data_IF_242616973731
#
_entry.id   IF_242616973731
#
_cell.length_a   1.000
_cell.length_b   1.000
_cell.length_c   1.000
_cell.angle_alpha   90.00
_cell.angle_beta   90.00
_cell.angle_gamma   90.00
#
_symmetry.space_group_name_H-M   'P 1'
#
loop_
_entity.id
_entity.type
_entity.pdbx_description
1 polymer ?
#
# COMPACT_ATOMS: atom_id res chain seq x y z
N UNK A 1 -38.95 1.38 -9.86
CA UNK A 1 -37.32 1.45 -10.08
C UNK A 1 -36.87 0.63 -11.05
N UNK A 2 -36.17 1.12 -11.70
CA UNK A 2 -35.94 -0.07 -13.17
C UNK A 2 -34.88 -0.76 -13.02
N UNK A 3 -35.15 -2.71 -13.40
CA UNK A 3 -34.07 -3.23 -13.36
C UNK A 3 -33.77 -4.20 -14.18
N UNK A 4 -32.49 -4.34 -14.45
CA UNK A 4 -32.21 -5.54 -15.28
C UNK A 4 -32.84 -7.37 -15.85
N UNK A 5 -33.65 -7.38 -16.59
CA UNK A 5 -34.30 -8.46 -17.11
C UNK A 5 -33.61 -9.74 -15.78
N UNK A 6 -32.43 -10.05 -16.21
CA UNK A 6 -31.84 -11.33 -15.06
C UNK A 6 -31.95 -11.05 -13.86
N UNK A 7 -32.08 -10.33 -13.26
CA UNK A 7 -31.97 -10.28 -11.79
C UNK A 7 -33.54 -10.07 -11.83
N UNK A 8 -34.59 -9.48 -12.64
CA UNK A 8 -35.80 -9.25 -12.17
C UNK A 8 -36.57 -11.02 -12.32
N UNK A 9 -35.74 -11.90 -13.28
CA UNK A 9 -36.44 -13.53 -13.39
C UNK A 9 -36.29 -14.05 -11.91
N UNK A 10 -34.57 -13.94 -11.53
CA UNK A 10 -34.00 -14.40 -10.34
C UNK A 10 -34.87 -14.34 -8.58
N UNK A 11 -35.59 -13.11 -9.31
CA UNK A 11 -35.97 -12.53 -8.03
C UNK A 11 -37.61 -12.96 -8.04
N UNK A 12 -38.03 -13.45 -9.08
CA UNK A 12 -39.61 -14.04 -9.79
C UNK A 12 -39.98 -15.27 -9.06
N UNK A 13 -38.69 -15.87 -9.29
CA UNK A 13 -38.90 -17.44 -8.85
C UNK A 13 -38.94 -17.49 -7.48
N UNK A 14 -37.89 -17.02 -6.78
CA UNK A 14 -38.14 -17.06 -5.05
C UNK A 14 -38.81 -16.82 -4.33
N UNK A 15 -40.02 -15.34 -4.95
CA UNK A 15 -40.96 -14.84 -4.06
C UNK A 15 -42.42 -15.37 -4.02
N UNK A 16 -42.13 -16.68 -5.07
CA UNK A 16 -43.74 -17.09 -5.22
C UNK A 16 -44.16 -17.87 -4.32
N UNK A 17 -43.12 -18.19 -3.00
CA UNK A 17 -43.56 -18.80 -1.82
C UNK A 17 -43.58 -18.41 -0.06
N UNK A 18 -43.60 -17.30 -0.41
CA UNK A 18 -43.81 -16.42 1.29
C UNK A 18 -44.66 -15.49 1.28
N UNK A 19 -46.17 -15.77 1.90
CA UNK A 19 -46.75 -14.80 2.51
C UNK A 19 -46.04 -14.43 3.66
N UNK A 20 -45.28 -12.90 3.86
CA UNK A 20 -44.63 -12.39 5.05
C UNK A 20 -45.49 -11.92 6.39
N UNK A 21 -45.93 -12.28 7.03
CA UNK A 21 -46.36 -11.78 8.18
C UNK A 21 -45.34 -10.45 8.97
N UNK A 22 -45.74 -9.67 9.03
CA UNK A 22 -44.73 -8.57 9.96
C UNK A 22 -44.34 -9.20 10.81
N UNK A 23 -42.95 -9.39 10.46
CA UNK A 23 -42.28 -8.97 12.10
C UNK A 23 -40.99 -8.23 11.52
N UNK A 24 -41.56 -7.42 12.34
CA UNK A 24 -40.34 -6.23 12.53
C UNK A 24 -38.83 -7.20 13.39
N UNK A 25 -38.36 -7.87 12.34
CA UNK A 25 -37.14 -8.52 13.06
C UNK A 25 -35.88 -7.55 13.52
N UNK A 26 -35.30 -7.87 14.33
CA UNK A 26 -34.46 -6.99 15.01
C UNK A 26 -32.80 -7.14 14.34
N UNK A 27 -32.71 -6.78 13.30
CA UNK A 27 -31.56 -6.33 12.44
C UNK A 27 -30.70 -5.46 13.08
N UNK A 28 -29.24 -6.03 13.27
CA UNK A 28 -28.16 -5.53 13.65
C UNK A 28 -27.85 -5.26 12.57
N UNK A 29 -27.39 -4.21 12.35
CA UNK A 29 -26.60 -3.22 11.53
C UNK A 29 -25.42 -2.10 11.52
N UNK A 30 -23.88 -2.92 10.88
CA UNK A 30 -22.88 -2.46 11.17
C UNK A 30 -22.35 -1.82 9.68
N UNK A 31 -22.26 -0.79 9.78
CA UNK A 31 -21.48 0.10 8.77
C UNK A 31 -19.61 -0.13 8.81
N UNK A 32 -19.37 -0.46 8.29
CA UNK A 32 -17.82 0.25 8.17
C UNK A 32 -17.22 0.33 6.81
N UNK A 33 -17.27 1.53 7.11
CA UNK A 33 -16.35 2.90 6.05
C UNK A 33 -15.05 2.27 5.69
N UNK A 34 -14.53 1.73 4.61
CA UNK A 34 -13.25 1.11 4.16
C UNK A 34 -12.44 2.39 3.44
N UNK A 35 -10.84 2.22 3.94
CA UNK A 35 -10.18 2.95 2.96
C UNK A 35 -9.62 1.71 1.35
N UNK A 36 -9.56 2.48 0.55
CA UNK A 36 -8.89 3.84 0.27
C UNK A 36 -10.30 4.72 0.88
N UNK A 37 -11.72 3.72 -0.55
CA UNK A 37 -12.89 4.33 -0.39
C UNK A 37 -13.84 3.05 -1.06
N UNK A 38 -14.78 3.37 0.14
CA UNK A 38 -16.29 2.50 0.12
C UNK A 38 -16.60 2.23 1.40
N UNK A 39 -17.91 1.26 1.11
CA UNK A 39 -18.88 1.34 2.34
C UNK A 39 -18.73 -0.19 2.52
N UNK A 40 -18.13 -1.24 3.69
CA UNK A 40 -18.94 -2.71 3.61
C UNK A 40 -20.27 -2.20 4.85
N UNK A 41 -21.59 -3.00 4.61
CA UNK A 41 -22.52 -2.77 5.64
C UNK A 41 -22.51 -4.58 6.09
N UNK A 42 -22.22 -4.93 7.15
CA UNK A 42 -22.74 -6.07 7.47
C UNK A 42 -24.10 -6.27 8.36
N UNK A 43 -24.87 -6.90 8.14
CA UNK A 43 -26.63 -7.28 8.45
C UNK A 43 -26.66 -8.03 8.98
N UNK A 44 -26.71 -8.13 10.38
CA UNK A 44 -27.13 -9.58 10.82
C UNK A 44 -28.70 -9.71 11.05
N UNK A 45 -29.46 -10.97 11.14
CA UNK A 45 -30.95 -10.76 11.31
C UNK A 45 -31.24 -12.36 11.77
N UNK A 46 -32.66 -12.24 12.30
CA UNK A 46 -33.09 -13.96 12.55
C UNK A 46 -33.28 -14.91 11.44
N UNK A 47 -33.80 -16.48 11.86
CA UNK A 47 -33.94 -16.76 10.79
C UNK A 47 -35.06 -16.57 10.04
N UNK A 48 -35.84 -15.82 10.43
CA UNK A 48 -37.32 -15.36 9.60
C UNK A 48 -37.12 -14.32 8.85
N UNK A 49 -36.23 -13.82 8.30
CA UNK A 49 -35.64 -13.08 7.81
C UNK A 49 -35.10 -13.55 6.06
N UNK A 50 -36.18 -12.82 4.95
CA UNK A 50 -36.12 -13.83 3.16
C UNK A 50 -34.59 -13.60 2.95
N UNK A 51 -34.43 -14.36 1.80
CA UNK A 51 -33.51 -14.10 0.70
C UNK A 51 -32.89 -12.98 1.03
N UNK A 52 -33.45 -11.71 0.42
CA UNK A 52 -33.13 -10.51 -0.10
C UNK A 52 -33.16 -9.79 0.78
N UNK A 53 -32.11 -8.76 1.82
CA UNK A 53 -31.88 -7.79 2.32
C UNK A 53 -31.56 -6.09 1.37
N UNK A 54 -32.40 -5.55 1.40
CA UNK A 54 -31.97 -4.03 0.85
C UNK A 54 -30.99 -3.01 1.87
N UNK A 55 -30.14 -2.44 1.37
CA UNK A 55 -29.63 -1.45 1.68
C UNK A 55 -29.88 0.23 1.15
N UNK A 56 -30.33 1.31 1.58
CA UNK A 56 -30.29 2.35 1.36
C UNK A 56 -29.97 3.11 1.76
N UNK A 57 -29.20 4.51 1.56
CA UNK A 57 -27.96 5.32 2.08
C UNK A 57 -27.47 6.15 1.25
N UNK A 58 -28.04 7.53 2.18
CA UNK A 58 -27.83 8.74 1.97
C UNK A 58 -26.72 9.56 2.04
N UNK A 59 -25.40 10.00 1.66
CA UNK A 59 -24.23 10.73 2.26
C UNK A 59 -24.05 12.31 2.25
N UNK A 60 -23.95 12.53 3.75
CA UNK A 60 -23.98 13.97 4.23
C UNK A 60 -22.90 14.80 4.47
N UNK A 61 -22.45 15.71 4.16
CA UNK A 61 -21.06 16.48 4.84
C UNK A 61 -21.76 17.32 6.39
N UNK A 62 -21.34 17.24 7.10
CA UNK A 62 -21.03 18.07 8.25
C UNK A 62 -22.13 19.41 8.20
N UNK A 63 -22.78 19.77 9.13
CA UNK A 63 -23.84 21.05 8.73
C UNK A 63 -24.52 21.20 7.69
N UNK A 64 -24.49 20.34 6.89
CA UNK A 64 -25.40 20.51 5.74
C UNK A 64 -26.69 19.27 5.75
N UNK A 65 -28.06 19.91 5.31
CA UNK A 65 -29.28 19.23 5.35
C UNK A 65 -29.37 19.07 3.88
N UNK A 66 -29.00 19.13 2.86
CA UNK A 66 -28.93 18.67 1.53
C UNK A 66 -28.03 17.49 1.39
N UNK A 67 -28.20 16.40 0.89
CA UNK A 67 -27.09 15.11 0.49
C UNK A 67 -26.15 15.82 -0.54
N UNK A 68 -25.07 15.52 -0.57
CA UNK A 68 -23.79 15.79 -1.12
C UNK A 68 -23.52 15.23 -2.15
N UNK A 69 -23.01 13.66 -2.04
CA UNK A 69 -22.24 13.38 -3.02
C UNK A 69 -22.99 11.89 -4.01
N UNK A 70 -23.66 11.33 -2.84
CA UNK A 70 -24.61 10.12 -3.63
C UNK A 70 -25.44 9.46 -3.05
N UNK A 71 -26.35 8.57 -3.46
CA UNK A 71 -27.37 7.72 -3.25
C UNK A 71 -27.05 6.08 -3.21
N UNK A 72 -27.29 5.83 -2.26
CA UNK A 72 -26.48 4.10 -2.46
C UNK A 72 -28.10 3.13 -2.42
N UNK A 73 -28.39 2.43 -3.36
CA UNK A 73 -29.53 1.73 -2.82
C UNK A 73 -28.86 0.14 -3.61
N UNK A 74 -28.65 -0.93 -2.81
CA UNK A 74 -29.22 -2.50 -3.70
C UNK A 74 -28.82 -3.47 -2.16
N UNK A 75 -29.13 -4.46 -3.42
CA UNK A 75 -29.33 -5.81 -2.27
C UNK A 75 -28.00 -6.59 -1.39
N UNK A 76 -28.01 -6.67 0.02
CA UNK A 76 -27.27 -7.12 0.37
C UNK A 76 -27.03 -8.60 0.11
N UNK A 77 -26.06 -9.24 -0.05
CA UNK A 77 -25.92 -10.98 -0.45
C UNK A 77 -25.51 -11.10 0.82
N UNK A 78 -26.42 -12.53 1.28
CA UNK A 78 -26.05 -13.58 2.16
C UNK A 78 -24.53 -14.61 2.06
N UNK A 79 -24.03 -14.16 3.16
CA UNK A 79 -22.84 -14.86 3.35
C UNK A 79 -22.95 -15.99 4.20
N UNK A 80 -23.75 -16.27 5.49
CA UNK A 80 -24.65 -17.22 5.26
C UNK A 80 -25.94 -17.61 6.32
N UNK A 81 -25.87 -18.55 6.08
CA UNK A 81 -27.11 -19.11 6.37
C UNK A 81 -27.49 -19.99 7.64
N UNK A 82 -27.94 -19.79 8.76
CA UNK A 82 -28.24 -20.29 10.34
C UNK A 82 -28.87 -19.78 11.21
N UNK A 83 -28.49 -19.78 12.07
CA UNK A 83 -29.57 -19.22 13.36
C UNK A 83 -29.62 -17.67 13.61
N UNK A 84 -27.94 -17.07 13.40
CA UNK A 84 -27.90 -15.70 12.47
C UNK A 84 -27.50 -15.74 11.49
N UNK A 85 -28.71 -15.39 10.51
CA UNK A 85 -28.00 -15.32 9.15
C UNK A 85 -27.97 -14.04 8.85
N UNK A 86 -26.61 -13.82 8.11
CA UNK A 86 -25.55 -12.59 7.87
C UNK A 86 -25.74 -12.01 6.29
N UNK A 87 -25.97 -10.91 5.99
CA UNK A 87 -25.51 -10.38 4.72
C UNK A 87 -24.59 -8.96 4.65
N UNK A 88 -24.31 -9.06 3.81
CA UNK A 88 -23.41 -8.01 3.61
C UNK A 88 -23.31 -6.75 2.26
N UNK A 89 -23.59 -6.05 2.44
CA UNK A 89 -23.70 -4.92 1.25
C UNK A 89 -22.21 -4.50 1.20
N UNK A 90 -21.63 -4.01 -0.11
CA UNK A 90 -20.63 -3.40 -0.44
C UNK A 90 -20.58 -2.71 -1.75
N UNK A 91 -20.58 -1.46 -1.13
CA UNK A 91 -20.23 -0.17 -2.59
C UNK A 91 -18.64 0.29 -2.22
N UNK A 92 -17.97 0.05 -3.45
CA UNK A 92 -16.89 0.67 -3.56
C UNK A 92 -16.60 1.70 -4.07
N UNK A 93 -17.02 2.54 -4.44
CA UNK A 93 -17.50 3.79 -5.72
C UNK A 93 -17.38 5.07 -4.79
N UNK A 94 -18.01 4.87 -3.46
CA UNK A 94 -17.69 5.97 -2.55
C UNK A 94 -16.99 5.84 -1.71
N UNK A 95 -16.86 7.76 -1.96
CA UNK A 95 -15.87 8.22 -0.77
C UNK A 95 -16.20 8.52 0.36
N UNK A 96 -15.96 8.61 1.28
CA UNK A 96 -15.93 8.68 2.66
C UNK A 96 -15.14 9.42 3.72
N UNK A 97 -15.07 10.21 4.34
CA UNK A 97 -14.08 10.82 5.33
C UNK A 97 -14.98 10.61 6.95
N UNK A 98 -13.51 11.05 7.41
CA UNK A 98 -13.92 11.40 8.84
C UNK A 98 -14.45 11.98 9.21
N UNK A 99 -15.80 12.35 9.86
CA UNK A 99 -17.10 13.38 10.06
C UNK A 99 -18.07 13.08 9.05
N UNK A 100 -18.01 12.76 8.20
CA UNK A 100 -19.41 12.55 7.19
C UNK A 100 -20.49 11.60 7.92
N UNK A 101 -21.74 12.12 7.30
CA UNK A 101 -22.49 11.31 8.25
C UNK A 101 -23.49 10.71 6.60
N UNK A 102 -23.28 9.54 7.27
CA UNK A 102 -24.70 8.40 6.24
C UNK A 102 -26.34 8.01 7.13
N UNK A 103 -26.82 8.75 6.21
CA UNK A 103 -28.13 8.14 6.54
C UNK A 103 -28.52 7.18 6.16
N UNK A 104 -29.21 6.00 7.01
CA UNK A 104 -29.48 4.62 6.20
C UNK A 104 -30.74 4.54 7.17
N UNK A 105 -31.03 3.44 5.74
CA UNK A 105 -31.73 2.30 6.16
C UNK A 105 -31.69 0.95 6.12
N UNK A 106 -31.71 -0.13 6.35
CA UNK A 106 -32.32 -1.60 5.81
C UNK A 106 -33.57 -2.48 5.99
N UNK A 107 -33.96 -2.46 4.87
CA UNK A 107 -35.32 -3.08 4.86
C UNK A 107 -35.37 -4.69 4.20
N UNK A 108 -36.13 -5.49 4.40
CA UNK A 108 -36.89 -6.43 3.93
C UNK A 108 -37.91 -5.96 2.39
N UNK A 109 -37.96 -5.98 1.64
CA UNK A 109 -39.13 -5.28 0.83
C UNK A 109 -40.75 -6.66 0.85
N UNK A 110 -41.29 -6.53 1.19
CA UNK A 110 -42.56 -7.65 0.39
C UNK A 110 -42.48 -6.48 -1.05
N UNK A 111 -42.54 -7.78 -1.95
CA UNK A 111 -43.14 -7.73 -3.38
C UNK A 111 -44.36 -7.84 -3.56
N UNK A 112 -45.23 -6.51 -4.16
CA UNK A 112 -46.39 -6.86 -4.77
C UNK A 112 -46.18 -6.79 -6.14
N UNK A 113 -46.43 -7.44 -6.85
CA UNK A 113 -46.07 -7.40 -8.32
C UNK A 113 -47.50 -6.38 -9.08
N UNK A 114 -47.18 -5.23 -9.54
CA UNK A 114 -47.71 -4.69 -10.65
C UNK A 114 -46.71 -5.05 -11.92
N UNK A 115 -47.24 -6.00 -13.32
CA UNK A 115 -46.51 -6.24 -14.05
C UNK A 115 -47.15 -5.66 -15.28
N UNK A 116 -47.22 -4.33 -15.42
CA UNK A 116 -47.72 -3.90 -17.01
C UNK A 116 -46.55 -3.90 -17.75
N UNK A 117 -46.05 -5.18 -18.37
CA UNK A 117 -45.79 -5.80 -19.48
C UNK A 117 -45.92 -5.24 -21.01
N UNK A 118 -46.33 -3.77 -20.67
CA UNK A 118 -46.36 -3.13 -21.89
C UNK A 118 -44.90 -2.87 -22.81
N UNK A 119 -44.44 -2.07 -21.82
CA UNK A 119 -43.19 -1.41 -21.92
C UNK A 119 -41.43 -1.52 -21.31
N UNK A 120 -41.61 -2.94 -21.14
CA UNK A 120 -39.73 -3.34 -20.56
C UNK A 120 -39.26 -2.59 -19.36
N UNK A 121 -40.25 -1.98 -18.98
CA UNK A 121 -39.73 -1.59 -17.58
C UNK A 121 -41.15 -1.63 -16.51
N UNK A 122 -40.26 -2.63 -15.80
CA UNK A 122 -41.02 -3.08 -14.39
C UNK A 122 -40.62 -2.60 -13.33
N UNK A 123 -41.53 -1.63 -12.74
CA UNK A 123 -42.07 -0.83 -11.72
C UNK A 123 -41.90 -2.24 -10.34
N UNK A 124 -41.14 -2.41 -9.16
CA UNK A 124 -41.29 -2.74 -8.44
C UNK A 124 -41.82 -1.94 -7.17
N UNK A 125 -42.83 -2.48 -6.28
CA UNK A 125 -43.44 -1.84 -6.01
C UNK A 125 -43.59 -2.47 -4.72
N UNK A 126 -42.51 -1.95 -3.29
CA UNK A 126 -42.24 -2.34 -2.14
C UNK A 126 -43.71 -2.00 -1.24
N UNK A 127 -44.29 -2.92 -1.03
CA UNK A 127 -45.48 -2.94 0.01
C UNK A 127 -44.77 -3.57 1.38
N UNK A 128 -44.06 -2.70 1.63
CA UNK A 128 -43.83 -3.38 3.29
C UNK A 128 -43.43 -2.15 4.78
N UNK A 129 -43.13 -2.78 5.57
CA UNK A 129 -42.68 -1.81 6.44
C UNK A 129 -41.33 -0.91 6.30
N UNK A 130 -41.42 -0.23 5.90
CA UNK A 130 -40.22 0.56 5.53
C UNK A 130 -39.80 1.09 7.03
N UNK A 131 -38.43 1.16 7.58
CA UNK A 131 -37.90 1.51 8.75
C UNK A 131 -37.59 3.13 8.14
N UNK A 132 -37.29 3.58 9.53
CA UNK A 132 -37.00 5.01 9.44
C UNK A 132 -35.22 5.10 8.91
N UNK A 133 -35.18 6.21 8.62
CA UNK A 133 -33.80 6.30 8.62
C UNK A 133 -33.05 6.44 9.87
N UNK A 134 -31.55 5.66 9.68
CA UNK A 134 -30.34 6.09 10.92
C UNK A 134 -29.43 6.87 10.98
N UNK A 135 -29.13 7.17 11.61
CA UNK A 135 -27.97 8.36 11.30
C UNK A 135 -26.46 7.47 12.00
N UNK A 136 -25.54 7.86 10.91
CA UNK A 136 -24.12 7.00 11.14
C UNK A 136 -23.43 7.74 10.96
N UNK A 137 -22.72 8.70 12.12
CA UNK A 137 -20.97 9.30 12.26
C UNK A 137 -19.92 8.43 11.47
N UNK A 138 -19.36 9.30 10.63
CA UNK A 138 -17.89 8.10 10.26
C UNK A 138 -16.89 8.71 11.14
N UNK A 139 -16.43 8.05 12.28
CA UNK A 139 -15.36 7.93 13.39
C UNK A 139 -14.04 7.81 13.28
N UNK A 140 -14.14 6.56 11.95
CA UNK A 140 -12.89 5.91 11.52
C UNK A 140 -13.36 5.01 10.37
N UNK A 141 -12.13 5.36 9.43
CA UNK A 141 -12.35 4.24 8.21
C UNK A 141 -11.39 2.68 8.97
N UNK A 142 -11.56 1.86 8.20
CA UNK A 142 -11.04 0.52 8.53
C UNK A 142 -10.55 -0.07 7.02
N UNK A 143 -9.78 -0.99 7.45
CA UNK A 143 -9.12 -1.93 6.51
C UNK A 143 -10.56 -2.84 5.73
N UNK A 144 -10.57 -3.05 4.17
CA UNK A 144 -11.10 -4.02 4.22
C UNK A 144 -11.26 -5.28 4.73
N UNK A 145 -12.41 -6.07 5.07
CA UNK A 145 -12.20 -7.53 5.32
C UNK A 145 -12.05 -8.20 4.48
N UNK A 146 -11.17 -9.34 4.69
CA UNK A 146 -10.93 -10.48 3.94
C UNK A 146 -12.33 -12.10 3.74
N UNK A 147 -12.53 -11.97 2.39
CA UNK A 147 -13.79 -12.19 2.39
C UNK A 147 -13.45 -13.68 1.61
N UNK A 148 -14.35 -14.83 2.09
CA UNK A 148 -14.24 -15.70 1.26
C UNK A 148 -15.15 -16.49 -0.11
N UNK A 149 -16.19 -15.79 -0.71
CA UNK A 149 -16.56 -15.34 -1.72
C UNK A 149 -16.99 -14.04 -2.52
N UNK A 150 -16.18 -13.99 -3.70
CA UNK A 150 -16.03 -12.96 -4.60
C UNK A 150 -18.09 -12.46 -4.53
N UNK A 151 -18.17 -11.28 -3.78
CA UNK A 151 -19.48 -10.59 -3.98
C UNK A 151 -19.50 -10.14 -5.26
N UNK A 152 -20.84 -9.40 -6.28
CA UNK A 152 -21.02 -8.84 -6.95
C UNK A 152 -19.89 -8.06 -7.20
N UNK A 153 -19.27 -7.19 -6.23
CA UNK A 153 -18.40 -5.89 -6.69
C UNK A 153 -17.38 -6.45 -6.08
N UNK A 154 -16.72 -7.79 -6.39
CA UNK A 154 -15.04 -8.25 -6.57
C UNK A 154 -14.78 -7.78 -7.90
N UNK A 155 -14.85 -7.32 -8.48
CA UNK A 155 -13.90 -7.61 -10.09
C UNK A 155 -12.53 -8.01 -9.77
N UNK A 156 -12.73 -9.03 -10.74
CA UNK A 156 -11.58 -9.99 -10.64
C UNK A 156 -10.04 -9.23 -11.08
N UNK A 157 -8.91 -9.39 -10.58
CA UNK A 157 -7.77 -8.89 -10.56
C UNK A 157 -6.59 -10.00 -10.74
N UNK A 158 -5.60 -9.50 -11.85
CA UNK A 158 -4.11 -9.95 -11.81
C UNK A 158 -3.42 -10.88 -10.64
N UNK A 159 -3.74 -9.44 -10.15
CA UNK A 159 -3.01 -8.94 -8.37
C UNK A 159 -3.28 -9.98 -7.46
N UNK A 160 -1.89 -10.48 -6.95
CA UNK A 160 -2.07 -11.94 -5.95
C UNK A 160 -1.32 -11.04 -5.19
N UNK A 161 -1.36 -11.66 -3.95
CA UNK A 161 -0.70 -10.95 -2.47
C UNK A 161 -0.87 -12.17 -1.43
N UNK A 162 0.43 -12.52 -1.23
CA UNK A 162 0.35 -13.74 0.25
C UNK A 162 -0.34 -13.96 1.03
N UNK A 163 -1.35 -14.61 1.08
CA UNK A 163 -2.31 -14.89 2.17
C UNK A 163 -3.47 -14.02 1.96
N UNK A 164 -3.92 -13.41 1.14
CA UNK A 164 -5.18 -12.33 1.02
C UNK A 164 -5.03 -12.32 -0.45
N UNK A 165 -6.67 -12.79 -0.27
CA UNK A 165 -7.51 -11.98 -1.51
C UNK A 165 -7.99 -11.14 -1.90
N UNK A 166 -7.53 -10.69 -2.92
CA UNK A 166 -8.05 -9.11 -3.04
C UNK A 166 -8.85 -8.92 -4.36
N UNK A 167 -9.14 -8.11 -5.11
CA UNK A 167 -9.91 -7.28 -6.07
C UNK A 167 -9.48 -6.33 -6.96
N UNK A 168 -10.19 -6.08 -8.04
CA UNK A 168 -9.39 -4.75 -8.90
C UNK A 168 -9.50 -3.98 -8.02
N UNK A 169 -8.89 -2.73 -8.11
CA UNK A 169 -9.22 -1.45 -6.92
C UNK A 169 -8.48 -1.43 -5.12
N UNK A 170 -8.53 -2.45 -4.93
CA UNK A 170 -8.11 -2.40 -3.43
C UNK A 170 -6.67 -2.11 -3.08
N UNK A 171 -6.63 -1.61 -2.19
CA UNK A 171 -5.44 -0.70 -1.54
C UNK A 171 -4.95 -2.25 -0.88
N UNK A 172 -3.72 -2.86 -1.10
CA UNK A 172 -3.14 -3.98 -0.74
C UNK A 172 -2.05 -3.97 0.18
N UNK A 173 -1.38 -2.08 -0.09
CA UNK A 173 -0.68 -2.12 1.47
C UNK A 173 -0.76 -0.66 1.54
N UNK A 174 -0.44 0.24 2.70
CA UNK A 174 -0.05 1.58 2.72
C UNK A 174 0.02 2.10 4.24
N UNK A 175 0.91 3.13 3.90
CA UNK A 175 1.96 3.53 5.23
C UNK A 175 1.88 5.16 5.19
N UNK A 176 1.57 6.06 5.74
CA UNK A 176 1.36 7.13 5.74
C UNK A 176 2.69 7.41 6.70
N UNK A 177 3.13 6.85 6.90
CA UNK A 177 4.31 7.10 8.11
C UNK A 177 4.10 8.27 9.13
N UNK A 178 3.13 7.96 9.79
CA UNK A 178 2.61 8.64 11.73
C UNK A 178 3.26 8.30 12.53
N UNK A 179 3.73 7.05 12.42
CA UNK A 179 4.49 6.21 13.14
C UNK A 179 5.34 5.50 12.25
N UNK A 180 7.10 5.18 13.25
CA UNK A 180 7.48 3.76 12.56
C UNK A 180 6.88 2.45 12.74
N UNK A 181 6.23 1.62 11.76
CA UNK A 181 5.63 0.33 11.73
C UNK A 181 6.89 -0.56 11.53
N UNK A 182 7.11 -1.21 12.98
CA UNK A 182 8.32 -2.72 12.91
C UNK A 182 7.66 -3.35 12.39
N UNK A 183 5.99 -3.77 12.35
CA UNK A 183 5.71 -4.55 11.87
C UNK A 183 4.89 -4.78 10.49
N UNK A 184 5.56 -3.44 9.87
CA UNK A 184 5.43 -3.64 8.20
C UNK A 184 6.55 -3.25 7.89
N UNK A 185 8.13 -2.95 8.59
CA UNK A 185 9.24 -2.42 8.02
C UNK A 185 10.37 -3.22 8.64
N UNK A 186 11.29 -3.58 8.12
CA UNK A 186 12.55 -3.80 9.10
C UNK A 186 13.49 -2.80 8.15
N UNK A 187 14.22 -2.23 8.82
CA UNK A 187 15.24 -1.63 8.67
C UNK A 187 16.74 -2.56 8.31
N UNK A 188 17.28 -2.47 7.12
CA UNK A 188 18.08 -3.18 6.42
C UNK A 188 19.76 -2.61 7.38
N UNK A 189 20.21 -4.16 7.63
CA UNK A 189 21.86 -3.44 7.98
C UNK A 189 23.10 -4.11 7.46
N UNK A 190 23.44 -4.08 6.58
CA UNK A 190 24.31 -4.96 5.50
C UNK A 190 25.59 -3.81 4.67
N UNK A 191 26.73 -4.29 4.20
CA UNK A 191 27.05 -3.79 3.17
C UNK A 191 26.54 -4.51 2.01
N UNK A 192 26.17 -3.77 1.09
CA UNK A 192 25.60 -4.28 -0.56
C UNK A 192 26.89 -4.66 -1.25
N UNK A 193 26.78 -5.58 -1.35
CA UNK A 193 27.67 -6.47 -2.35
C UNK A 193 26.87 -6.79 -3.69
N UNK A 194 25.46 -6.86 -3.84
CA UNK A 194 24.49 -7.66 -4.58
C UNK A 194 23.80 -6.49 -5.42
N UNK A 195 23.49 -5.42 -5.01
CA UNK A 195 23.12 -4.72 -5.29
C UNK A 195 23.58 -3.66 -6.92
N UNK A 196 22.52 -3.46 -7.74
CA UNK A 196 22.62 -3.44 -9.35
C UNK A 196 23.44 -1.98 -9.18
N UNK A 197 22.99 -1.06 -8.00
CA UNK A 197 23.43 0.28 -8.74
C UNK A 197 25.17 0.46 -8.19
N UNK A 198 25.16 -0.85 -7.25
CA UNK A 198 26.95 -1.07 -6.27
C UNK A 198 27.62 0.31 -5.79
N UNK A 199 26.46 0.58 -4.89
CA UNK A 199 26.55 2.34 -4.04
C UNK A 199 27.55 1.92 -3.04
N UNK A 200 28.62 3.04 -2.66
CA UNK A 200 29.51 3.22 -1.97
C UNK A 200 29.01 3.46 -0.46
N UNK A 201 27.67 2.26 -0.09
CA UNK A 201 27.18 2.76 1.42
C UNK A 201 27.20 1.73 2.07
N UNK A 202 27.00 1.82 2.85
CA UNK A 202 26.78 0.67 4.38
C UNK A 202 25.56 1.22 4.97
N UNK A 203 24.68 0.25 4.41
CA UNK A 203 23.22 0.43 5.25
C UNK A 203 23.11 -0.14 7.09
N UNK A 204 22.63 0.83 7.95
CA UNK A 204 22.58 0.56 9.00
C UNK A 204 21.76 1.25 9.74
N UNK A 205 21.45 0.75 10.82
CA UNK A 205 20.20 1.80 12.29
C UNK A 205 21.11 1.98 12.97
N UNK A 206 21.33 3.21 13.11
CA UNK A 206 22.22 4.12 13.97
C UNK A 206 21.50 4.70 15.49
N UNK A 207 21.62 4.47 16.46
CA UNK A 207 21.10 4.85 17.94
C UNK A 207 20.84 6.23 18.23
N UNK A 208 22.96 6.72 18.60
CA UNK A 208 22.40 7.98 19.26
C UNK A 208 22.67 8.86 18.02
N UNK A 209 22.33 9.25 16.35
CA UNK A 209 21.90 10.14 15.71
C UNK A 209 21.32 9.20 14.51
N UNK A 210 20.09 9.05 14.81
CA UNK A 210 19.53 7.96 13.51
C UNK A 210 19.45 8.40 12.20
N UNK A 211 19.64 7.39 10.84
CA UNK A 211 19.44 7.48 9.63
C UNK A 211 18.49 7.58 9.08
N UNK A 212 17.18 6.94 10.03
CA UNK A 212 16.05 6.57 9.90
C UNK A 212 15.59 7.00 10.83
N UNK A 213 14.26 7.67 10.73
CA UNK A 213 13.05 7.93 11.46
C UNK A 213 11.88 8.69 11.23
N UNK A 214 11.11 8.56 11.85
CA UNK A 214 9.55 9.20 11.56
C UNK A 214 9.89 10.57 12.01
N UNK A 215 9.53 11.59 11.62
CA UNK A 215 9.17 13.08 11.86
C UNK A 215 8.36 13.53 11.43
N UNK A 216 7.39 14.45 12.11
CA UNK A 216 6.17 15.16 11.14
C UNK A 216 5.05 14.44 10.14
N UNK A 217 4.80 13.49 10.50
CA UNK A 217 4.21 12.61 9.45
C UNK A 217 5.23 11.99 8.17
N UNK A 218 6.16 11.61 8.74
CA UNK A 218 6.91 11.42 6.97
C UNK A 218 8.07 10.95 7.59
N UNK A 219 8.39 9.62 7.03
CA UNK A 219 9.74 8.32 6.93
C UNK A 219 10.75 9.42 6.32
N UNK A 220 11.82 10.02 7.19
CA UNK A 220 12.93 10.61 7.13
C UNK A 220 14.39 9.24 6.89
N UNK A 221 15.16 9.52 5.46
CA UNK A 221 16.03 8.41 5.52
C UNK A 221 17.31 9.11 4.76
N UNK A 222 18.63 9.42 6.10
CA UNK A 222 19.69 10.89 6.30
C UNK A 222 20.65 9.84 5.64
N UNK A 223 21.37 9.95 4.51
CA UNK A 223 23.08 9.55 4.84
C UNK A 223 23.92 10.26 5.27
N UNK A 224 24.62 9.85 5.87
CA UNK A 224 25.44 10.90 6.41
C UNK A 224 27.48 9.85 6.70
N UNK A 225 28.18 10.57 6.47
CA UNK A 225 29.91 9.97 6.40
C UNK A 225 30.07 8.78 7.27
N UNK A 226 30.40 7.58 7.16
CA UNK A 226 30.66 6.63 7.76
C UNK A 226 31.76 7.00 8.98
N UNK A 227 32.30 8.49 8.23
CA UNK A 227 34.10 8.51 9.21
C UNK A 227 33.28 9.22 10.74
N UNK A 228 32.40 9.90 10.32
CA UNK A 228 31.78 10.51 11.66
C UNK A 228 31.05 9.49 12.63
N UNK A 229 31.43 8.02 12.88
CA UNK A 229 30.85 7.09 13.48
C UNK A 229 31.92 5.67 14.05
N UNK A 230 33.00 6.18 13.51
CA UNK A 230 34.02 5.11 13.47
C UNK A 230 34.69 5.57 14.56
N UNK A 231 35.38 4.57 15.67
CA UNK A 231 36.00 4.99 16.89
C UNK A 231 37.49 6.08 16.34
N UNK A 232 38.23 6.68 17.40
CA UNK A 232 38.90 7.63 17.08
C UNK A 232 40.05 7.49 16.55
N UNK A 233 40.46 6.37 16.64
CA UNK A 233 41.83 5.73 16.34
C UNK A 233 41.25 5.36 14.64
N UNK A 234 40.73 4.66 13.96
CA UNK A 234 40.08 4.47 12.93
C UNK A 234 39.68 5.39 11.90
N UNK A 235 39.80 5.07 10.48
CA UNK A 235 39.90 5.93 9.37
C UNK A 235 39.04 4.88 8.59
N UNK A 236 38.21 5.74 7.45
CA UNK A 236 37.41 4.84 6.51
C UNK A 236 38.61 4.31 5.25
N UNK A 237 40.10 4.61 5.61
CA UNK A 237 40.81 3.96 4.70
C UNK A 237 41.60 2.86 5.37
N UNK A 238 41.68 2.32 6.83
CA UNK A 238 42.31 1.72 7.40
C UNK A 238 41.79 0.86 8.56
N UNK A 239 40.28 1.28 8.56
CA UNK A 239 39.17 0.62 9.62
C UNK A 239 38.45 -0.23 9.56
N UNK A 240 37.98 -0.62 10.63
CA UNK A 240 37.23 -1.95 10.63
C UNK A 240 35.59 -1.86 10.91
N UNK A 241 34.67 -1.78 9.84
CA UNK A 241 33.18 -2.16 10.30
C UNK A 241 32.56 -3.17 10.69
N UNK A 242 31.97 -3.80 11.68
CA UNK A 242 30.91 -4.81 12.04
C UNK A 242 29.60 -3.98 12.52
N UNK A 243 28.82 -4.31 11.85
CA UNK A 243 27.33 -4.54 12.10
C UNK A 243 27.04 -5.28 13.38
N UNK A 244 27.31 -6.16 13.72
CA UNK A 244 27.42 -6.94 15.11
C UNK A 244 26.15 -7.58 14.59
N UNK A 245 25.68 -7.81 15.91
CA UNK A 245 23.90 -8.65 15.75
C UNK A 245 22.58 -8.07 15.18
N UNK A 246 22.73 -6.42 14.82
CA UNK A 246 21.56 -6.09 13.36
C UNK A 246 21.98 -6.44 12.63
N UNK A 247 22.83 -7.01 11.34
CA UNK A 247 23.22 -7.65 10.56
C UNK A 247 22.00 -8.60 10.21
N UNK A 248 21.23 -7.69 8.95
CA UNK A 248 20.08 -8.38 8.04
C UNK A 248 20.83 -9.03 6.87
N UNK A 249 21.48 -9.20 6.15
CA UNK A 249 22.00 -9.96 5.49
C UNK A 249 23.47 -10.65 5.33
N UNK A 250 24.05 -10.98 4.56
CA UNK A 250 25.14 -12.11 4.29
C UNK A 250 26.64 -10.85 4.77
N UNK A 251 26.71 -10.06 4.47
CA UNK A 251 28.09 -9.17 4.34
C UNK A 251 27.58 -8.14 5.36
N UNK A 252 28.22 -8.31 6.40
CA UNK A 252 27.65 -7.18 7.32
C UNK A 252 29.24 -6.47 8.10
N UNK A 253 30.24 -7.00 7.99
CA UNK A 253 31.72 -6.54 8.79
C UNK A 253 32.92 -6.15 7.10
N UNK A 254 33.65 -5.66 7.52
CA UNK A 254 34.42 -5.48 6.07
C UNK A 254 35.77 -4.35 7.27
N UNK A 255 36.95 -5.27 6.89
CA UNK A 255 38.25 -4.42 7.11
C UNK A 255 38.80 -3.55 5.67
N UNK A 256 39.32 -2.72 6.18
CA UNK A 256 39.75 -1.62 4.83
C UNK A 256 41.50 -2.06 4.58
N UNK A 257 41.59 -2.69 3.18
CA UNK A 257 42.93 -2.83 2.75
C UNK A 257 43.62 -2.31 1.25
N UNK A 258 43.88 -1.39 1.85
CA UNK A 258 44.88 -0.58 0.77
C UNK A 258 44.02 0.50 -0.04
N UNK A 259 43.55 -0.12 -1.60
CA UNK A 259 42.69 0.98 -2.78
C UNK A 259 41.13 0.30 -1.88
N UNK A 260 41.29 -0.67 -0.79
CA UNK A 260 39.40 -1.44 -0.86
C UNK A 260 38.75 -0.54 0.64
N UNK A 261 38.83 0.66 0.47
CA UNK A 261 38.52 1.18 2.07
C UNK A 261 36.93 0.72 2.36
N UNK A 262 36.81 1.23 3.44
CA UNK A 262 35.29 0.97 3.94
C UNK A 262 34.16 1.93 3.31
N UNK A 263 33.20 1.76 3.48
CA UNK A 263 32.20 2.29 2.32
C UNK A 263 31.77 3.74 3.56
N UNK A 264 32.23 4.86 2.29
CA UNK A 264 32.07 6.49 3.00
C UNK A 264 31.29 6.57 3.68
N UNK A 265 29.78 6.56 3.22
CA UNK A 265 28.18 6.73 3.90
C UNK A 265 27.94 5.49 4.36
N UNK A 266 27.49 5.66 5.98
CA UNK A 266 26.25 5.42 6.41
C UNK A 266 25.13 5.74 5.51
N UNK A 267 24.10 5.07 5.23
CA UNK A 267 22.75 5.24 4.70
C UNK A 267 21.84 4.42 5.41
N UNK A 268 20.70 4.81 5.38
CA UNK A 268 19.26 3.62 5.71
C UNK A 268 18.68 3.23 4.45
N UNK A 269 17.76 1.99 4.81
CA UNK A 269 17.35 1.08 3.70
C UNK A 269 15.78 0.42 4.72
N UNK A 270 14.87 0.31 3.88
CA UNK A 270 13.55 -0.01 4.87
C UNK A 270 13.12 -1.38 3.12
N UNK A 271 13.40 -2.40 3.98
CA UNK A 271 12.24 -3.67 3.48
C UNK A 271 10.73 -3.72 3.96
N UNK A 272 10.35 -4.35 2.98
CA UNK A 272 8.53 -4.64 3.49
C UNK A 272 8.35 -6.26 4.12
N UNK A 273 8.34 -6.45 5.57
CA UNK A 273 8.43 -7.81 6.04
C UNK A 273 7.58 -8.79 5.82
N UNK A 274 6.01 -8.55 5.68
CA UNK A 274 4.85 -9.61 5.84
C UNK A 274 4.19 -9.11 4.44
N UNK A 275 4.89 -8.27 3.54
CA UNK A 275 4.27 -7.90 2.29
C UNK A 275 4.98 -8.17 1.44
N UNK A 276 3.95 -9.30 0.68
CA UNK A 276 4.60 -9.51 -0.86
C UNK A 276 3.06 -9.50 -1.80
N UNK A 277 3.91 -8.90 -3.04
CA UNK A 277 2.35 -8.98 -4.27
C UNK A 277 3.18 -9.55 -5.88
N UNK A 278 2.38 -9.66 -6.56
CA UNK A 278 2.61 -9.87 -7.58
C UNK A 278 1.51 -9.07 -8.66
N UNK A 279 2.19 -8.20 -9.44
CA UNK A 279 1.02 -7.19 -10.24
C UNK A 279 0.81 -6.37 -9.39
N UNK A 280 0.39 -4.53 -9.74
CA UNK A 280 -0.36 -3.96 -8.96
C UNK A 280 0.64 -2.17 -9.41
N UNK A 281 -0.20 -1.28 -8.86
CA UNK A 281 0.09 -0.16 -8.69
C UNK A 281 1.00 0.35 -7.55
N UNK A 282 2.22 0.99 -7.15
CA UNK A 282 3.00 1.50 -6.71
C UNK A 282 2.46 3.26 -6.54
N UNK A 283 2.44 3.36 -5.93
CA UNK A 283 1.97 4.83 -5.79
C UNK A 283 3.35 5.35 -4.36
N UNK A 284 3.78 6.28 -4.67
CA UNK A 284 5.10 6.89 -3.46
C UNK A 284 5.37 8.28 -3.42
N UNK A 285 4.69 9.19 -2.58
CA UNK A 285 4.85 10.27 -2.46
C UNK A 285 5.91 10.81 -1.68
N UNK A 286 7.31 11.77 -1.82
CA UNK A 286 8.51 12.00 -1.60
C UNK A 286 8.51 12.89 -2.12
N UNK A 287 9.55 13.80 -1.08
CA UNK A 287 10.87 14.46 -1.49
C UNK A 287 12.27 13.46 -1.93
N UNK A 288 12.86 14.08 -2.74
CA UNK A 288 13.95 13.41 -3.35
C UNK A 288 15.17 13.79 -2.73
N UNK A 289 16.26 12.97 -2.35
CA UNK A 289 17.78 13.74 -1.89
C UNK A 289 18.42 14.38 -2.65
N UNK A 290 18.99 16.13 -2.17
CA UNK A 290 19.29 17.12 -2.96
C UNK A 290 21.02 16.94 -2.24
N UNK A 291 21.82 16.61 -3.43
CA UNK A 291 23.02 16.60 -3.15
C UNK A 291 23.98 15.72 -4.51
N UNK A 292 24.96 16.10 -4.68
CA UNK A 292 25.80 15.44 -5.83
C UNK A 292 26.11 14.02 -5.16
N UNK A 293 25.93 13.33 -6.36
CA UNK A 293 26.04 11.56 -5.91
C UNK A 293 25.33 10.60 -5.42
N UNK A 294 23.74 11.87 -4.86
CA UNK A 294 23.07 10.98 -4.02
C UNK A 294 21.85 10.99 -4.95
N UNK A 295 20.85 9.55 -4.55
CA UNK A 295 20.07 9.28 -5.36
C UNK A 295 18.81 8.52 -3.92
N UNK A 296 17.74 8.31 -4.85
CA UNK A 296 16.52 7.08 -3.95
C UNK A 296 16.63 6.40 -4.49
N UNK A 297 16.40 5.57 -3.51
CA UNK A 297 16.30 3.80 -4.42
C UNK A 297 14.70 3.42 -3.92
N UNK A 298 13.95 3.30 -4.79
CA UNK A 298 12.19 2.63 -4.66
C UNK A 298 12.38 1.08 -5.92
N UNK A 299 12.68 0.29 -4.55
CA UNK A 299 12.89 -0.99 -5.73
C UNK A 299 12.14 -1.73 -5.30
N UNK A 300 11.36 -2.76 -5.99
CA UNK A 300 10.25 -3.88 -5.56
C UNK A 300 11.18 -5.61 -6.27
N UNK A 301 11.57 -6.00 -5.25
CA UNK A 301 12.10 -7.06 -5.10
C UNK A 301 11.86 -8.27 -4.85
N UNK A 302 12.49 -9.06 -5.50
CA UNK A 302 12.02 -10.57 -5.13
C UNK A 302 12.01 -11.07 -3.60
N UNK A 303 11.05 -11.93 -3.07
CA UNK A 303 10.85 -12.27 -1.75
C UNK A 303 11.76 -13.82 -1.43
N UNK A 304 12.35 -14.45 -2.58
CA UNK A 304 13.16 -15.44 -2.83
C UNK A 304 13.96 -15.13 -3.66
N UNK A 305 15.69 -15.15 -3.42
CA UNK A 305 16.73 -15.24 -4.48
C UNK A 305 16.62 -16.76 -4.96
N UNK A 306 15.99 -17.65 -5.06
CA UNK A 306 15.86 -18.93 -5.12
C UNK A 306 15.49 -19.25 -7.18
N UNK A 307 16.56 -19.26 -7.69
CA UNK A 307 16.63 -19.09 -9.63
C UNK A 307 15.93 -18.51 -10.54
N UNK A 308 16.91 -17.12 -10.72
CA UNK A 308 16.74 -16.46 -11.74
C UNK A 308 18.19 -15.96 -12.23
N UNK A 309 18.57 -16.41 -13.14
CA UNK A 309 19.93 -16.42 -13.10
C UNK A 309 20.86 -14.89 -13.22
N UNK A 310 21.80 -15.00 -12.73
CA UNK A 310 22.49 -13.56 -12.86
C UNK A 310 22.36 -12.31 -13.68
N UNK A 311 21.39 -12.75 -15.25
CA UNK A 311 21.56 -12.14 -16.42
C UNK A 311 19.74 -11.15 -15.86
N UNK A 312 18.60 -11.99 -15.32
CA UNK A 312 17.88 -12.15 -14.90
C UNK A 312 17.45 -10.57 -13.29
N UNK A 313 18.08 -10.38 -12.96
CA UNK A 313 18.49 -9.43 -11.37
C UNK A 313 18.86 -7.94 -12.33
N UNK A 314 18.38 -7.69 -13.98
CA UNK A 314 18.20 -6.84 -14.62
C UNK A 314 16.71 -6.08 -14.13
N UNK A 315 16.32 -7.04 -13.68
CA UNK A 315 14.59 -6.62 -13.59
C UNK A 315 14.29 -5.79 -11.99
N UNK A 316 15.12 -5.40 -11.53
CA UNK A 316 15.49 -3.95 -10.40
C UNK A 316 15.01 -3.22 -10.67
N UNK A 317 13.23 -2.90 -10.65
CA UNK A 317 11.90 -1.98 -10.91
C UNK A 317 12.46 -1.11 -10.51
N UNK A 318 13.18 0.63 -11.02
CA UNK A 318 13.26 1.48 -9.90
C UNK A 318 12.11 1.91 -10.42
N UNK A 319 11.25 2.54 -9.64
CA UNK A 319 9.99 3.23 -9.59
C UNK A 319 9.68 4.21 -10.30
N UNK A 320 9.99 4.25 -11.40
CA UNK A 320 9.58 5.36 -12.67
C UNK A 320 8.71 5.33 -13.39
N UNK A 321 7.39 4.25 -13.49
CA UNK A 321 6.84 4.09 -14.72
C UNK A 321 7.29 2.57 -15.40
N UNK A 322 7.26 1.44 -15.22
CA UNK A 322 7.33 0.19 -16.07
C UNK A 322 6.38 -0.53 -15.68
N UNK A 323 5.39 -1.10 -16.54
CA UNK A 323 5.18 -2.53 -17.30
C UNK A 323 5.83 -3.39 -17.73
N UNK A 324 6.47 -4.21 -16.92
CA UNK A 324 6.91 -5.37 -16.97
C UNK A 324 6.36 -6.61 -16.78
N UNK A 325 5.26 -7.27 -17.58
CA UNK A 325 5.38 -8.98 -17.46
C UNK A 325 5.90 -9.79 -16.78
N UNK A 326 6.72 -10.00 -15.89
CA UNK A 326 7.43 -11.32 -14.84
C UNK A 326 6.15 -11.42 -14.10
N UNK A 327 5.56 -12.54 -14.75
CA UNK A 327 4.66 -13.69 -14.24
C UNK A 327 5.27 -14.65 -13.01
N UNK A 328 4.86 -14.83 -12.03
CA UNK A 328 5.01 -15.85 -10.91
C UNK A 328 6.44 -15.14 -10.09
N UNK A 329 6.31 -14.17 -9.59
CA UNK A 329 7.35 -13.80 -8.54
C UNK A 329 6.49 -12.57 -7.73
N UNK A 330 6.98 -13.31 -6.48
CA UNK A 330 5.74 -12.56 -4.90
C UNK A 330 7.27 -11.49 -5.10
N UNK A 331 7.06 -10.29 -4.90
CA UNK A 331 7.79 -8.89 -4.54
C UNK A 331 7.88 -8.04 -2.93
N UNK A 332 8.62 -8.03 -2.39
CA UNK A 332 8.83 -6.67 -1.26
C UNK A 332 8.95 -5.48 -1.69
N UNK A 333 8.50 -4.85 -1.22
CA UNK A 333 9.22 -3.13 -1.38
C UNK A 333 10.09 -2.88 -0.62
N UNK A 334 11.50 -2.15 -1.40
CA UNK A 334 12.78 -1.75 -0.86
C UNK A 334 12.72 0.06 -1.16
N UNK A 335 12.87 0.90 -0.08
CA UNK A 335 12.70 1.96 0.09
C UNK A 335 14.64 2.54 0.62
N UNK A 336 15.16 3.46 0.13
CA UNK A 336 16.65 4.16 0.65
C UNK A 336 17.70 4.88 -0.23
N UNK A 337 18.42 4.96 0.45
CA UNK A 337 19.22 6.12 -0.09
C UNK A 337 20.66 5.85 -0.35
N UNK A 338 21.03 5.72 -1.56
CA UNK A 338 22.01 5.23 -2.36
C UNK A 338 23.12 6.36 -2.56
N UNK A 339 24.50 6.49 -2.57
CA UNK A 339 25.33 7.55 -2.50
C UNK A 339 26.28 6.87 -3.59
N UNK A 340 27.18 7.67 -4.44
CA UNK A 340 27.41 7.45 -5.45
C UNK A 340 27.25 5.44 -6.14
N UNK A 341 28.52 5.19 -6.67
CA UNK A 341 28.23 3.84 -7.13
C UNK A 341 28.92 3.57 -8.74
N UNK A 342 28.52 2.07 -8.89
CA UNK A 342 29.57 2.20 -10.65
C UNK A 342 28.76 1.89 -11.52
N UNK A 343 27.72 1.83 -10.96
CA UNK A 343 26.50 1.92 -12.50
C UNK A 343 25.32 2.47 -12.21
N UNK A 344 25.38 3.38 -11.27
CA UNK A 344 24.05 4.45 -11.32
C UNK A 344 24.19 5.45 -12.39
N UNK A 345 25.62 5.81 -11.84
CA UNK A 345 25.98 7.55 -12.73
C UNK A 345 27.32 7.10 -14.05
N UNK A 346 26.67 7.78 -15.62
CA UNK A 346 28.03 7.55 -16.77
C UNK A 346 28.98 7.99 -16.26
N UNK A 347 29.83 7.89 -16.85
CA UNK A 347 31.71 7.91 -16.47
C UNK A 347 31.39 9.55 -17.05
N UNK A 348 31.01 10.06 -17.97
CA UNK A 348 30.79 11.61 -18.42
C UNK A 348 29.78 12.27 -17.74
N UNK A 349 29.26 11.90 -16.65
CA UNK A 349 28.51 12.72 -15.84
C UNK A 349 28.68 14.10 -15.57
N UNK A 350 28.08 14.98 -15.82
CA UNK A 350 28.59 16.55 -15.28
C UNK A 350 27.08 16.64 -14.20
N UNK A 351 27.41 17.36 -13.45
CA UNK A 351 25.98 17.79 -12.24
C UNK A 351 25.48 19.29 -12.92
N UNK A 352 24.61 19.76 -13.12
CA UNK A 352 23.76 21.01 -13.44
C UNK A 352 24.89 22.14 -12.45
N UNK A 353 25.39 22.07 -11.80
CA UNK A 353 26.43 22.88 -11.20
C UNK A 353 27.78 22.56 -11.84
N UNK A 354 27.99 21.98 -12.87
CA UNK A 354 29.27 21.79 -13.45
C UNK A 354 30.26 21.15 -12.88
N UNK A 355 29.73 19.97 -11.61
CA UNK A 355 30.89 19.17 -11.17
C UNK A 355 30.55 17.87 -11.95
N UNK A 356 32.27 17.36 -12.17
CA UNK A 356 32.26 16.28 -12.88
C UNK A 356 32.87 15.29 -11.63
N UNK A 357 31.91 14.23 -12.58
CA UNK A 357 32.21 12.78 -11.01
C UNK A 357 33.30 12.13 -10.79
N UNK A 358 33.95 12.08 -9.57
CA UNK A 358 35.16 11.93 -9.18
C UNK A 358 35.63 10.47 -9.63
N UNK A 359 34.94 9.62 -10.40
CA UNK A 359 35.41 8.19 -10.45
C UNK A 359 34.77 7.69 -11.29
N UNK A 360 35.42 6.52 -11.84
CA UNK A 360 34.76 5.96 -13.34
C UNK A 360 34.47 4.62 -12.31
N UNK A 361 33.65 4.10 -13.52
CA UNK A 361 32.47 3.02 -13.28
C UNK A 361 33.50 1.54 -12.80
N UNK A 362 34.85 1.91 -14.10
CA UNK A 362 35.49 0.40 -13.90
C UNK A 362 36.76 0.69 -13.32
N UNK A 363 36.75 1.22 -12.39
CA UNK A 363 37.90 1.78 -11.72
C UNK A 363 37.81 1.12 -10.19
N UNK A 364 39.40 0.09 -10.25
CA UNK A 364 39.00 -0.81 -8.75
C UNK A 364 39.16 0.25 -7.49
N UNK A 365 39.79 1.42 -7.98
CA UNK A 365 39.84 2.82 -6.78
C UNK A 365 38.77 3.60 -6.52
N UNK A 366 37.37 2.91 -7.00
CA UNK A 366 36.32 4.35 -7.38
C UNK A 366 35.64 4.73 -6.03
N UNK A 367 35.75 3.73 -4.95
CA UNK A 367 35.06 4.25 -3.95
C UNK A 367 36.28 5.34 -2.81
N UNK A 368 37.34 4.90 -3.05
CA UNK A 368 37.95 6.04 -2.40
C UNK A 368 38.73 7.15 -3.41
N UNK A 369 38.54 7.40 -4.58
CA UNK A 369 38.41 8.53 -5.63
C UNK A 369 36.93 9.36 -5.08
N UNK A 370 35.76 8.78 -4.73
CA UNK A 370 34.51 9.65 -4.41
C UNK A 370 34.95 9.95 -2.65
N UNK A 371 35.68 9.06 -2.34
CA UNK A 371 36.18 9.81 -0.51
C UNK A 371 37.12 10.89 -0.94
N UNK A 372 37.89 10.47 -1.36
CA UNK A 372 39.26 12.48 -1.67
C UNK A 372 38.69 13.09 -2.18
N UNK A 373 37.80 12.73 -2.85
CA UNK A 373 36.83 14.55 -3.68
C UNK A 373 35.89 14.61 -1.99
N UNK A 374 35.86 14.40 -1.27
CA UNK A 374 34.53 14.80 -0.18
C UNK A 374 34.77 16.22 -0.58
N UNK A 375 35.32 17.03 -0.39
CA UNK A 375 35.55 18.93 0.01
C UNK A 375 34.78 19.22 -1.76
N UNK A 376 34.55 18.34 -2.66
CA UNK A 376 33.61 18.93 -3.56
C UNK A 376 32.22 18.42 -3.97
N UNK A 377 31.88 17.07 -3.18
CA UNK A 377 30.49 16.85 -3.21
C UNK A 377 29.94 17.54 -1.98
N UNK A 378 30.31 17.18 -0.65
CA UNK A 378 29.92 17.07 0.56
C UNK A 378 29.07 18.61 0.59
N UNK A 379 29.82 19.62 0.32
CA UNK A 379 29.26 20.63 0.27
C UNK A 379 27.86 20.78 -0.46
N UNK A 380 27.36 20.69 -1.46
CA UNK A 380 26.76 20.12 -1.74
C UNK A 380 25.05 19.67 -1.27
N UNK A 381 25.35 18.59 -0.22
CA UNK A 381 24.54 17.81 0.07
C UNK A 381 23.80 19.20 0.90
N UNK A 382 23.22 19.75 0.32
CA UNK A 382 21.92 20.96 1.17
C UNK A 382 21.00 20.52 1.56
N UNK A 383 20.24 19.38 1.15
CA UNK A 383 18.98 18.72 1.61
C UNK A 383 18.87 17.18 1.25
N UNK A 384 20.04 16.22 2.27
CA UNK A 384 20.22 14.80 1.64
C UNK A 384 19.20 13.83 2.38
N UNK A 385 18.29 14.51 2.91
CA UNK A 385 17.30 13.37 3.27
C UNK A 385 16.26 12.92 2.16
N UNK A 386 16.24 11.59 2.21
CA UNK A 386 14.90 11.10 1.59
C UNK A 386 13.68 11.16 2.17
N UNK A 387 12.51 12.11 1.95
CA UNK A 387 11.07 12.10 2.46
C UNK A 387 9.85 11.58 2.37
N UNK A 388 9.07 10.60 2.90
CA UNK A 388 8.69 10.21 2.28
C UNK A 388 7.06 10.14 2.83
N UNK A 389 6.36 10.95 2.52
CA UNK A 389 5.03 11.18 3.00
C UNK A 389 4.18 9.73 3.56
N UNK A 390 4.38 9.16 1.82
CA UNK A 390 3.13 7.74 2.00
C UNK A 390 3.62 6.99 0.75
N UNK A 391 3.60 5.66 1.34
CA UNK A 391 3.17 4.61 0.05
C UNK A 391 2.39 3.80 0.27
N UNK A 392 1.36 3.58 -1.12
CA UNK A 392 -0.01 2.80 -1.46
C UNK A 392 0.67 2.05 -2.33
N UNK A 393 -0.13 0.76 -2.47
CA UNK A 393 0.03 -0.08 -3.11
C UNK A 393 -1.45 -0.32 -3.63
N UNK A 394 -1.67 -0.54 -4.42
CA UNK A 394 -3.89 -0.91 -5.54
C UNK A 394 -3.37 -2.15 -6.37
N UNK A 395 -4.53 -2.93 -6.03
CA UNK A 395 -4.25 -4.14 -6.77
C UNK A 395 -5.14 -3.38 -8.23
N UNK A 396 -4.08 -4.23 -9.35
CA UNK A 396 -4.54 -3.84 -10.64
C UNK A 396 -5.45 -4.63 -11.26
#
# INVERSE_FOLDING_TARGET
MIINKGMLWLMLVVLADFQINNVASDVAVVLRPIRPKGLQVLIKADGMVPHFVFFEGEIYQVGKSTPNISSMFDVAIRQYKGDDNRWLFENYDVELEVGMVIKYRVFVPNVVHDLNVENEQGTLTFNGFIPDYKDFIVMKLFDRLPFPSPGRFCKGTVTKVVGKQVCAGDVIFEDNFDTFRTDLWQIEQYIPTDHPGHPFVSYQSLTADPNVFVRNGSLHIVPKLLEDFLERNQSIETGSLDLGDGCTRRQCSKTAFGPDILPPIVSGRLTSIAFAFTYGIVTIRAKIPQGDWLYPEFLVEPLTKKYVGEKDLQNLLQVSSIIQLISGIKRQLSLGVGAAGTHVFPDSIVTDAGHVKPWRNADAKASLRFWRNKDQWLPTWIAPSLEIDYVKVEAF
#
